data_IF_154615910969
#
_entry.id   IF_154615910969
#
_cell.length_a   1.000
_cell.length_b   1.000
_cell.length_c   1.000
_cell.angle_alpha   90.00
_cell.angle_beta   90.00
_cell.angle_gamma   90.00
#
_symmetry.space_group_name_H-M   'P 1'
#
loop_
_entity.id
_entity.type
_entity.pdbx_description
1 polymer ?
#
# COMPACT_ATOMS: atom_id res chain seq x y z
N UNK A 1 -5.02 -5.57 -0.59
CA UNK A 1 -5.11 -5.89 0.79
C UNK A 1 -6.78 -4.92 1.19
N UNK A 2 -6.74 -5.17 2.64
CA UNK A 2 -8.03 -5.07 2.76
C UNK A 2 -8.20 -3.58 3.80
N UNK A 3 -6.55 -3.08 4.52
CA UNK A 3 -6.57 -1.97 5.20
C UNK A 3 -4.85 -2.03 5.25
N UNK A 4 -4.74 -0.77 4.25
CA UNK A 4 -2.90 -0.49 4.25
C UNK A 4 -2.34 -0.17 5.04
N UNK A 5 -3.56 0.66 6.42
CA UNK A 5 -2.22 1.76 7.52
C UNK A 5 -2.43 0.67 7.89
N UNK A 6 -2.80 -0.73 8.61
CA UNK A 6 -2.68 -1.35 9.32
C UNK A 6 -1.62 -2.70 9.14
N UNK A 7 -1.49 -2.48 7.39
CA UNK A 7 -0.87 -3.60 7.06
C UNK A 7 1.00 -2.42 7.29
N UNK A 8 1.25 -1.33 6.99
CA UNK A 8 2.36 -0.08 6.79
C UNK A 8 2.75 -0.10 8.52
N UNK A 9 1.98 -0.05 9.29
CA UNK A 9 2.79 -0.40 10.51
C UNK A 9 3.13 -1.87 10.94
N UNK A 10 2.95 -3.12 10.31
CA UNK A 10 3.19 -4.29 10.80
C UNK A 10 4.28 -4.39 10.04
N UNK A 11 4.77 -3.76 8.74
CA UNK A 11 6.06 -4.12 8.23
C UNK A 11 7.02 -2.60 8.80
N UNK A 12 6.51 -1.88 9.64
CA UNK A 12 7.52 -0.88 10.23
C UNK A 12 8.14 -2.15 11.17
N UNK A 13 6.84 -3.29 11.80
CA UNK A 13 7.42 -3.47 13.20
C UNK A 13 8.26 -4.76 12.89
N UNK A 14 8.34 -5.51 12.12
CA UNK A 14 8.89 -5.99 10.97
C UNK A 14 10.28 -6.37 10.11
N UNK A 15 10.44 -4.45 10.69
CA UNK A 15 11.99 -3.68 9.76
C UNK A 15 11.73 -3.63 8.63
N UNK A 16 10.23 -3.60 7.96
CA UNK A 16 10.44 -3.03 6.42
C UNK A 16 10.58 -1.72 6.52
N UNK A 17 10.77 -1.14 5.54
CA UNK A 17 10.49 0.75 5.62
C UNK A 17 9.77 0.61 4.91
N UNK A 18 8.81 1.70 5.13
CA UNK A 18 7.54 2.48 4.53
C UNK A 18 8.38 3.72 3.90
N UNK A 19 8.41 3.91 2.35
CA UNK A 19 9.04 4.76 1.21
C UNK A 19 8.22 5.58 0.92
N UNK A 20 6.90 5.34 0.51
CA UNK A 20 5.85 6.37 0.83
C UNK A 20 4.94 5.94 1.42
N UNK A 21 4.01 6.69 2.68
CA UNK A 21 3.39 6.76 3.08
C UNK A 21 1.93 6.42 2.56
N UNK A 22 0.26 5.28 3.73
CA UNK A 22 -0.34 5.53 2.83
C UNK A 22 -0.97 6.05 2.26
N UNK A 23 -1.54 6.62 1.20
CA UNK A 23 -2.57 8.01 1.11
C UNK A 23 -3.09 7.46 -0.10
N UNK A 24 -4.25 8.03 -0.60
CA UNK A 24 -4.90 8.41 -1.56
C UNK A 24 -4.12 8.62 -3.12
N UNK A 25 -4.45 8.37 -3.76
CA UNK A 25 -3.95 8.33 -5.33
C UNK A 25 -4.18 9.79 -5.73
N UNK A 26 -3.02 10.34 -6.71
CA UNK A 26 -3.80 11.93 -6.80
C UNK A 26 -4.74 11.86 -7.90
N UNK A 27 -6.36 12.49 -7.58
CA UNK A 27 -7.47 12.44 -8.73
C UNK A 27 -8.31 11.07 -8.44
N UNK A 28 -7.60 10.31 -7.74
CA UNK A 28 -8.48 8.72 -7.02
C UNK A 28 -8.72 8.43 -5.53
N UNK A 29 -9.85 7.69 -5.54
CA UNK A 29 -9.76 7.45 -3.47
C UNK A 29 -8.87 6.25 -3.10
N UNK A 30 -8.57 5.43 -4.88
CA UNK A 30 -7.50 4.53 -4.24
C UNK A 30 -6.28 4.66 -3.32
N UNK A 31 -6.00 3.90 -2.47
CA UNK A 31 -5.01 4.14 -1.33
C UNK A 31 -3.90 3.24 -1.45
N UNK A 32 -2.73 3.73 -1.77
CA UNK A 32 -1.53 3.53 -2.26
C UNK A 32 -0.61 3.47 -1.48
N UNK A 33 0.94 2.37 -0.91
CA UNK A 33 1.61 2.83 -0.54
C UNK A 33 2.86 2.04 -0.69
N UNK A 34 4.21 2.55 -0.82
CA UNK A 34 5.56 1.68 -0.92
C UNK A 34 6.50 1.48 0.23
N UNK A 35 6.45 0.69 0.16
CA UNK A 35 7.27 -0.39 1.30
C UNK A 35 8.59 -1.18 0.46
N UNK A 36 9.77 -0.84 1.24
CA UNK A 36 11.20 -1.86 0.70
C UNK A 36 11.38 -2.74 2.04
N UNK A 37 11.82 -4.30 1.58
CA UNK A 37 12.08 -4.69 2.20
C UNK A 37 13.42 -5.32 2.68
N UNK A 38 13.85 -6.22 3.60
CA UNK A 38 15.41 -5.78 3.92
C UNK A 38 16.52 -6.24 2.99
N UNK A 39 16.03 -6.86 2.03
CA UNK A 39 16.89 -6.63 0.54
C UNK A 39 16.39 -5.79 -0.50
N UNK A 40 16.06 -4.97 -0.05
CA UNK A 40 15.86 -3.46 -1.10
C UNK A 40 14.84 -3.56 -2.04
N UNK A 41 14.10 -4.56 -1.85
CA UNK A 41 12.91 -4.72 -2.60
C UNK A 41 12.15 -3.81 -3.11
N UNK A 42 11.53 -3.42 -3.49
CA UNK A 42 10.28 -2.40 -4.01
C UNK A 42 9.25 -2.91 -3.64
N UNK A 43 8.05 -2.88 -3.33
CA UNK A 43 6.94 -3.73 -3.37
C UNK A 43 5.77 -2.23 -3.22
N UNK A 44 5.00 -2.54 -3.77
CA UNK A 44 3.57 -1.54 -3.61
C UNK A 44 2.36 -2.59 -3.37
N UNK A 45 1.79 -1.42 -2.26
CA UNK A 45 0.59 -2.06 -2.01
C UNK A 45 -0.42 -1.18 -2.13
N UNK A 46 -1.92 -1.99 -2.74
CA UNK A 46 -2.84 -1.47 -3.32
C UNK A 46 -4.23 -1.96 -2.41
N UNK A 47 -4.41 -1.11 -2.06
CA UNK A 47 -6.04 -0.72 -1.22
C UNK A 47 -6.84 -1.77 -2.21
N UNK A 48 -8.12 -2.77 -2.00
CA UNK A 48 -8.49 -3.36 -3.06
C UNK A 48 -10.14 -3.16 -3.01
N UNK A 49 -10.49 -2.48 -1.88
CA UNK A 49 -12.01 -1.83 -1.50
C UNK A 49 -12.26 -1.31 -2.87
N UNK A 50 -11.31 -0.39 -3.58
CA UNK A 50 -11.61 0.36 -4.72
C UNK A 50 -11.31 -0.30 -6.19
N UNK A 51 -10.15 -1.25 -6.05
CA UNK A 51 -9.88 -1.58 -7.22
C UNK A 51 -10.98 -2.31 -8.17
N UNK A 52 -11.79 -3.23 -6.99
CA UNK A 52 -12.81 -3.38 -8.00
C UNK A 52 -13.25 -2.93 -9.25
N UNK A 53 -13.69 -1.20 -8.57
CA UNK A 53 -14.22 -0.20 -9.41
C UNK A 53 -13.53 0.27 -10.72
N UNK A 54 -12.30 -0.43 -10.99
CA UNK A 54 -11.54 0.10 -12.50
C UNK A 54 -11.17 -0.86 -13.41
N UNK A 55 -11.24 -2.11 -12.56
CA UNK A 55 -11.40 -3.14 -13.06
C UNK A 55 -12.87 -3.85 -13.85
N UNK A 56 -13.55 -3.01 -14.55
CA UNK A 56 -14.80 -3.48 -15.47
C UNK A 56 -14.85 -5.09 -14.96
N UNK A 57 -16.58 -5.47 -14.89
CA UNK A 57 -16.83 -6.73 -14.10
C UNK A 57 -16.63 -7.89 -15.89
#
# INVERSE_FOLDING_TARGET
>A
MDDIYTTCESVRSNGGKITREPSPVKGGSTVIAFVEDPDGYKIEFIENKNAKAGLGN
#
